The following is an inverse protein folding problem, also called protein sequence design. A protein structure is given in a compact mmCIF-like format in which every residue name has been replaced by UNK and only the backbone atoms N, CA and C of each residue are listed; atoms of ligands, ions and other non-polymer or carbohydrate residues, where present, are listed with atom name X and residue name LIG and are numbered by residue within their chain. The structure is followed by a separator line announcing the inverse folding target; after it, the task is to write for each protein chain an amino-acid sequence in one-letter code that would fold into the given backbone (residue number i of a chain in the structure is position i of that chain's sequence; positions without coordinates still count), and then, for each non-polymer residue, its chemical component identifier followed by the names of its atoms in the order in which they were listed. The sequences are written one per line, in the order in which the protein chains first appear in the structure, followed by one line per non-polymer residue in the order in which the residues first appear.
data_IF_357439989204
#
_entry.id   IF_357439989204
#
_cell.length_a   1.000
_cell.length_b   1.000
_cell.length_c   1.000
_cell.angle_alpha   90.00
_cell.angle_beta   90.00
_cell.angle_gamma   90.00
#
_symmetry.space_group_name_H-M   'P 1'
#
loop_
_entity.id
_entity.type
_entity.pdbx_description
1 polymer ?
#
# COMPACT_ATOMS: atom_id res chain seq x y z
N UNK A 1 -10.33 38.99 12.18
CA UNK A 1 -9.85 38.43 13.10
C UNK A 1 -10.74 37.68 13.82
N UNK A 2 -11.04 36.25 13.60
CA UNK A 2 -12.00 35.31 14.40
C UNK A 2 -11.39 34.74 15.93
N UNK A 3 -11.86 35.61 16.48
CA UNK A 3 -11.46 34.91 18.22
C UNK A 3 -12.17 33.72 18.49
N UNK A 4 -11.47 32.81 18.53
CA UNK A 4 -12.00 31.36 18.97
C UNK A 4 -12.00 31.48 20.53
N UNK A 5 -12.87 31.57 21.12
CA UNK A 5 -13.04 31.71 22.09
C UNK A 5 -13.06 30.56 22.78
N UNK A 6 -11.85 29.52 23.05
CA UNK A 6 -11.85 28.21 24.09
C UNK A 6 -11.93 28.71 25.25
N UNK A 7 -13.39 28.10 25.89
CA UNK A 7 -13.94 28.47 27.23
C UNK A 7 -14.03 26.86 27.55
N UNK A 8 -12.97 25.87 27.25
CA UNK A 8 -13.10 24.57 27.91
C UNK A 8 -12.07 24.09 28.57
N UNK A 9 -12.24 23.48 29.88
CA UNK A 9 -10.75 22.58 30.11
C UNK A 9 -9.96 21.72 29.43
N UNK A 10 -8.92 21.58 29.87
CA UNK A 10 -7.74 20.89 28.67
C UNK A 10 -8.12 19.18 28.31
N UNK A 11 -9.03 18.01 29.04
CA UNK A 11 -9.93 17.88 28.35
C UNK A 11 -10.92 17.59 27.00
N UNK A 12 -11.37 18.77 27.39
CA UNK A 12 -12.31 18.51 26.20
C UNK A 12 -11.35 19.39 25.14
N UNK A 13 -10.49 20.50 25.12
CA UNK A 13 -9.23 20.64 24.21
C UNK A 13 -9.17 19.56 23.62
N UNK A 14 -8.16 18.52 24.49
CA UNK A 14 -7.93 17.15 24.02
C UNK A 14 -9.34 16.24 23.31
N UNK A 15 -10.30 16.15 23.73
CA UNK A 15 -11.15 15.16 22.88
C UNK A 15 -11.61 15.96 21.87
N UNK A 16 -11.58 17.25 21.62
CA UNK A 16 -11.59 17.92 20.32
C UNK A 16 -10.34 17.81 19.43
N UNK A 17 -9.34 17.63 19.87
CA UNK A 17 -8.30 17.33 19.10
C UNK A 17 -8.48 16.17 18.68
N UNK A 18 -8.52 15.19 19.41
CA UNK A 18 -8.83 13.46 19.45
C UNK A 18 -9.81 12.81 17.84
N UNK A 19 -10.30 14.01 18.64
CA UNK A 19 -11.96 13.86 17.16
C UNK A 19 -11.44 14.11 15.93
N UNK A 20 -11.38 15.13 15.93
CA UNK A 20 -10.73 15.87 14.71
C UNK A 20 -9.57 14.65 13.93
N UNK A 21 -8.18 14.52 14.78
CA UNK A 21 -7.45 13.24 14.52
C UNK A 21 -7.88 11.91 13.97
N UNK A 22 -9.21 11.69 14.66
CA UNK A 22 -9.73 10.51 14.34
C UNK A 22 -10.04 10.70 13.13
N UNK A 23 -11.10 11.68 12.71
CA UNK A 23 -11.56 12.11 11.50
C UNK A 23 -10.98 11.91 10.05
N UNK A 24 -9.75 12.71 10.22
CA UNK A 24 -8.73 12.75 9.55
C UNK A 24 -8.11 11.38 9.17
N UNK A 25 -7.75 10.81 10.56
CA UNK A 25 -7.12 9.33 10.05
C UNK A 25 -7.99 7.79 9.19
N UNK A 26 -9.18 8.54 9.57
CA UNK A 26 -10.34 8.00 8.76
C UNK A 26 -10.36 7.79 7.73
N UNK A 27 -10.48 9.12 6.99
CA UNK A 27 -10.04 9.63 5.69
C UNK A 27 -9.07 9.21 4.88
N UNK A 28 -7.34 8.88 5.35
CA UNK A 28 -6.74 8.42 5.62
C UNK A 28 -6.72 7.25 5.26
N UNK A 29 -7.08 6.48 6.01
CA UNK A 29 -7.30 5.09 5.92
C UNK A 29 -8.02 4.52 5.03
N UNK A 30 -9.06 4.81 4.63
CA UNK A 30 -9.94 5.20 2.98
C UNK A 30 -9.37 4.66 2.28
N UNK A 31 -8.38 6.04 2.33
CA UNK A 31 -7.77 6.07 0.90
C UNK A 31 -6.87 4.93 0.69
N UNK A 32 -6.24 4.69 1.78
CA UNK A 32 -5.06 3.91 1.78
C UNK A 32 -5.43 2.59 1.76
N UNK A 33 -6.62 1.79 2.35
CA UNK A 33 -7.30 0.45 2.10
C UNK A 33 -8.29 0.58 0.47
N UNK A 34 -8.98 1.60 0.16
CA UNK A 34 -9.72 1.57 -0.78
C UNK A 34 -9.37 1.94 -2.43
N UNK A 35 -8.09 2.69 -2.50
CA UNK A 35 -7.30 3.00 -3.31
C UNK A 35 -5.57 2.52 -3.94
N UNK A 36 -4.70 2.56 -2.57
CA UNK A 36 -3.62 2.08 -2.60
C UNK A 36 -3.27 0.53 -2.09
N UNK A 37 -4.02 0.28 -1.48
CA UNK A 37 -4.07 -1.01 -1.01
C UNK A 37 -5.17 -1.99 -1.08
N UNK A 38 -5.44 -2.45 -1.97
CA UNK A 38 -7.58 -3.01 -2.30
C UNK A 38 -7.21 -4.52 -2.20
N UNK A 39 -8.08 -4.13 -1.51
CA UNK A 39 -8.11 -6.35 -0.76
C UNK A 39 -7.36 -6.60 0.23
N UNK A 40 -7.02 -7.89 -0.49
CA UNK A 40 -5.91 -8.41 0.10
C UNK A 40 -4.36 -8.01 0.07
N UNK A 41 -4.36 -6.88 -0.83
CA UNK A 41 -2.85 -6.28 -0.92
C UNK A 41 -2.44 -5.04 0.46
N UNK A 42 -3.73 -5.29 1.05
CA UNK A 42 -3.53 -4.48 2.34
C UNK A 42 -2.62 -5.40 3.03
N UNK A 43 -2.73 -6.53 3.50
CA UNK A 43 -2.08 -7.83 4.16
C UNK A 43 -1.27 -7.88 3.36
N UNK A 44 -0.58 -8.29 2.78
CA UNK A 44 0.38 -8.79 1.28
C UNK A 44 1.52 -7.46 1.40
N UNK A 45 0.91 -6.52 1.02
CA UNK A 45 1.91 -5.51 0.50
C UNK A 45 2.54 -4.74 1.76
N UNK A 46 2.37 -5.02 2.90
CA UNK A 46 2.72 -4.07 4.19
C UNK A 46 1.61 -2.61 4.37
N UNK A 47 0.36 -2.93 4.38
CA UNK A 47 -0.36 -1.88 4.59
C UNK A 47 -0.74 -1.94 5.98
N UNK A 48 -0.49 -2.63 6.90
CA UNK A 48 -0.21 -2.54 8.71
C UNK A 48 1.10 -1.80 8.82
N UNK A 49 2.12 -1.79 7.94
CA UNK A 49 3.15 -1.26 8.95
C UNK A 49 3.06 0.17 8.42
N UNK A 50 2.74 0.48 7.32
CA UNK A 50 2.22 2.45 7.10
C UNK A 50 0.98 2.83 7.70
N UNK A 51 -0.17 2.39 8.33
CA UNK A 51 -0.98 2.50 8.99
C UNK A 51 -0.86 2.72 10.66
N UNK A 52 0.33 2.06 10.99
CA UNK A 52 0.82 2.23 12.80
C UNK A 52 1.35 3.03 12.84
N UNK A 53 2.41 4.17 11.74
CA UNK A 53 2.81 5.32 12.00
C UNK A 53 2.00 6.17 11.36
N UNK A 54 1.24 6.42 10.71
CA UNK A 54 0.14 6.83 10.50
C UNK A 54 -0.66 7.61 12.21
N UNK A 55 -1.05 6.04 12.17
CA UNK A 55 -2.30 6.24 13.51
C UNK A 55 -1.67 6.89 14.46
N UNK A 56 0.69 6.51 15.08
CA UNK A 56 0.94 6.58 16.40
C UNK A 56 1.12 8.13 16.42
N UNK A 57 1.08 8.65 15.47
CA UNK A 57 1.61 10.09 14.98
C UNK A 57 0.38 10.72 15.12
N UNK A 58 -0.93 10.17 14.85
CA UNK A 58 -2.05 11.45 14.79
C UNK A 58 -2.72 11.14 15.73
N UNK A 59 -3.28 10.44 16.24
CA UNK A 59 -3.99 9.68 17.72
C UNK A 59 -3.75 9.73 18.47
N UNK A 60 -2.10 9.89 18.68
CA UNK A 60 -1.28 9.97 19.96
C UNK A 60 -0.55 11.09 20.11
N UNK A 61 0.48 11.17 19.41
CA UNK A 61 1.05 12.10 20.28
C UNK A 61 1.01 13.56 19.69
N UNK A 62 -0.17 14.13 18.92
CA UNK A 62 -0.85 15.40 18.66
C UNK A 62 -1.92 15.65 19.56
N UNK A 63 -2.68 14.47 20.00
CA UNK A 63 -3.76 15.24 20.99
C UNK A 63 -3.01 15.18 22.75
N UNK A 64 -1.72 14.02 22.61
CA UNK A 64 -1.09 13.88 24.19
C UNK A 64 -0.40 15.37 24.35
N UNK A 65 0.20 15.86 23.08
CA UNK A 65 0.94 17.33 23.16
C UNK A 65 -0.10 18.06 23.45
N UNK A 66 -1.07 18.88 23.30
CA UNK A 66 -2.51 19.13 23.17
C UNK A 66 -2.82 19.35 24.86
N UNK A 67 -2.78 18.05 25.25
CA UNK A 67 -3.39 17.79 26.63
C UNK A 67 -2.03 18.48 27.89
N UNK A 68 -0.85 17.82 27.17
CA UNK A 68 0.41 19.02 28.17
C UNK A 68 0.21 20.31 28.18
N UNK A 69 -0.12 20.80 26.70
CA UNK A 69 0.77 22.41 26.87
C UNK A 69 -0.50 23.44 27.05
N UNK A 70 -1.99 22.44 26.86
CA UNK A 70 -2.91 23.35 26.89
C UNK A 70 -3.35 23.70 28.32
N UNK A 71 -2.93 24.98 28.86
CA UNK A 71 -3.55 25.82 30.14
C UNK A 71 -4.04 26.82 29.87
N UNK A 72 -5.21 26.71 30.58
CA UNK A 72 -6.50 28.41 30.48
C UNK A 72 -5.85 29.17 30.93
N UNK A 73 -4.60 29.46 31.73
CA UNK A 73 -3.92 30.32 32.70
C UNK A 73 -2.85 31.03 32.21
N UNK A 74 -2.93 30.91 30.20
CA UNK A 74 -2.22 31.24 29.47
C UNK A 74 -2.83 32.45 28.58
N UNK A 75 -2.50 33.58 28.97
CA UNK A 75 -3.01 34.71 27.55
C UNK A 75 -3.33 34.01 26.50
N UNK A 76 -4.74 34.41 25.53
CA UNK A 76 -5.06 33.08 24.69
C UNK A 76 -4.21 33.60 23.27
N UNK A 77 -3.59 34.41 22.97
CA UNK A 77 -2.42 34.63 22.08
C UNK A 77 -1.03 33.63 22.15
N UNK A 78 -0.86 33.43 23.42
CA UNK A 78 0.22 32.33 23.44
C UNK A 78 -0.57 31.29 23.53
N UNK A 79 -1.30 31.16 23.74
CA UNK A 79 -2.25 29.71 23.93
C UNK A 79 -2.29 29.39 22.40
N UNK A 80 -3.03 30.25 21.58
CA UNK A 80 -3.05 29.86 20.10
C UNK A 80 -1.36 30.00 19.36
N UNK A 81 -0.75 30.34 19.63
CA UNK A 81 0.60 30.22 19.01
C UNK A 81 1.35 28.76 19.70
N UNK A 82 1.19 28.27 20.91
CA UNK A 82 1.44 27.15 20.95
C UNK A 82 1.03 26.12 20.43
N UNK A 83 -0.57 25.97 20.58
CA UNK A 83 -1.56 25.71 19.66
C UNK A 83 -1.28 25.11 17.94
N UNK A 84 -0.83 26.46 17.40
CA UNK A 84 -0.68 26.34 16.25
C UNK A 84 0.50 25.51 15.75
N UNK A 85 1.82 25.75 16.54
CA UNK A 85 3.25 24.73 16.41
C UNK A 85 2.78 23.44 16.73
N UNK A 86 1.59 23.06 17.54
CA UNK A 86 1.72 21.44 17.88
C UNK A 86 0.70 20.71 16.19
N UNK A 87 -0.02 22.18 16.24
CA UNK A 87 -0.87 20.99 14.77
C UNK A 87 0.09 21.33 13.35
N UNK A 88 1.03 22.53 12.59
CA UNK A 88 1.95 22.56 12.28
C UNK A 88 2.69 21.35 12.35
N UNK A 89 3.41 20.82 13.44
CA UNK A 89 4.44 20.12 13.66
C UNK A 89 3.43 18.30 13.11
N UNK A 90 2.32 18.37 13.97
CA UNK A 90 1.57 17.21 13.58
C UNK A 90 1.40 17.03 11.89
N UNK A 91 0.87 18.07 11.70
CA UNK A 91 0.68 18.06 9.91
C UNK A 91 1.36 17.97 9.16
N UNK A 92 3.39 18.37 9.35
CA UNK A 92 4.59 17.48 9.00
C UNK A 92 4.71 16.25 9.29
N UNK A 93 4.81 15.97 10.37
CA UNK A 93 5.04 14.55 10.90
C UNK A 93 3.94 13.49 9.89
N UNK A 94 2.33 13.99 9.38
CA UNK A 94 1.48 13.19 9.31
C UNK A 94 2.00 12.93 7.84
N UNK A 95 2.37 13.97 7.50
CA UNK A 95 2.85 14.32 5.98
C UNK A 95 3.75 13.47 5.50
N UNK A 96 4.88 13.63 6.27
CA UNK A 96 5.62 12.21 6.16
C UNK A 96 5.01 11.12 6.16
N UNK A 97 4.71 10.94 7.10
CA UNK A 97 4.02 9.03 7.29
C UNK A 97 3.28 8.48 5.80
N UNK A 98 2.47 9.63 5.70
CA UNK A 98 1.66 9.58 4.17
C UNK A 98 2.23 9.02 3.08
N UNK A 99 3.51 10.15 3.38
CA UNK A 99 4.54 10.08 2.18
C UNK A 99 5.64 8.84 2.25
N UNK A 100 5.79 8.11 3.10
CA UNK A 100 6.03 6.62 3.43
C UNK A 100 5.62 6.10 2.80
N UNK A 101 3.86 5.87 3.27
CA UNK A 101 3.05 4.80 3.15
C UNK A 101 3.20 4.79 1.50
N UNK A 102 2.61 5.97 0.90
CA UNK A 102 2.67 6.35 -0.91
C UNK A 102 3.86 5.79 -1.41
N UNK A 103 5.07 5.70 -0.97
CA UNK A 103 6.34 4.83 -1.68
C UNK A 103 6.17 3.63 -1.30
N UNK A 104 5.64 3.04 -0.35
CA UNK A 104 5.70 1.53 -0.37
C UNK A 104 4.46 0.88 -0.81
N UNK A 105 3.65 1.90 -1.54
CA UNK A 105 2.12 0.95 -2.34
C UNK A 105 2.81 0.30 -3.50
N UNK A 106 1.86 -1.04 -3.48
CA UNK A 106 1.64 -1.40 -4.93
C UNK A 106 1.64 -0.89 -6.11
N UNK A 107 2.53 -0.60 -7.17
CA UNK A 107 2.69 -0.14 -8.12
C UNK A 107 1.63 -0.99 -9.54
N UNK A 108 2.22 -2.48 -9.20
CA UNK A 108 2.09 -3.42 -10.25
C UNK A 108 1.91 -4.89 -9.70
N UNK A 109 0.84 -5.24 -10.11
CA UNK A 109 0.76 -6.72 -9.95
C UNK A 109 1.00 -7.54 -11.01
N UNK A 110 2.18 -8.33 -11.15
CA UNK A 110 2.41 -9.15 -12.43
C UNK A 110 2.27 -10.41 -12.00
N UNK A 111 1.27 -11.07 -13.14
CA UNK A 111 1.68 -12.48 -13.25
C UNK A 111 2.77 -13.09 -14.08
N UNK A 112 3.63 -14.29 -13.15
CA UNK A 112 4.74 -14.93 -14.03
C UNK A 112 4.40 -16.28 -13.80
N UNK A 113 4.25 -17.30 -14.88
CA UNK A 113 4.38 -18.17 -14.43
C UNK A 113 2.34 -18.83 -13.58
N UNK A 114 2.57 -18.95 -12.32
CA UNK A 114 1.79 -19.62 -11.63
C UNK A 114 1.85 -18.73 -10.44
N UNK A 115 2.81 -17.30 -10.58
CA UNK A 115 2.40 -16.47 -9.05
C UNK A 115 2.36 -14.91 -9.81
N UNK A 116 1.55 -14.48 -9.14
CA UNK A 116 1.36 -12.59 -8.86
C UNK A 116 2.82 -11.97 -7.81
N UNK A 117 3.40 -11.50 -8.44
CA UNK A 117 4.72 -9.94 -8.16
C UNK A 117 3.80 -9.43 -7.78
N UNK A 118 3.91 -8.55 -6.65
CA UNK A 118 3.47 -7.60 -6.03
C UNK A 118 4.30 -6.60 -5.87
N UNK A 119 4.77 -5.86 -6.57
CA UNK A 119 5.84 -4.87 -7.25
C UNK A 119 5.58 -3.29 -6.45
N UNK A 120 6.47 -2.90 -6.03
CA UNK A 120 6.37 -1.52 -4.93
C UNK A 120 7.86 -0.65 -5.92
N UNK A 121 7.78 1.03 -5.13
CA UNK A 121 8.94 1.60 -6.22
C UNK A 121 10.08 0.85 -5.87
N UNK A 122 10.20 0.42 -4.56
CA UNK A 122 11.52 -0.17 -3.97
C UNK A 122 12.20 -1.22 -5.20
N UNK A 123 10.95 -2.24 -5.17
CA UNK A 123 11.01 -3.65 -6.05
C UNK A 123 11.92 -3.22 -6.83
N UNK A 124 11.32 -2.26 -7.79
CA UNK A 124 12.03 -1.62 -9.50
C UNK A 124 13.40 -0.59 -9.06
N UNK A 125 13.43 -0.35 -8.52
CA UNK A 125 14.30 0.91 -8.09
C UNK A 125 15.74 0.19 -8.31
N UNK A 126 15.68 -1.46 -7.04
CA UNK A 126 16.44 -2.38 -6.57
C UNK A 126 16.78 -2.98 -8.09
N UNK A 127 15.91 -3.33 -9.39
CA UNK A 127 15.96 -3.90 -10.51
C UNK A 127 16.34 -3.33 -11.26
N UNK A 128 17.25 -1.17 -11.30
CA UNK A 128 17.55 -1.04 -11.77
C UNK A 128 16.90 -0.03 -12.63
N UNK A 129 16.12 0.25 -12.29
CA UNK A 129 14.93 1.26 -13.50
C UNK A 129 15.47 2.79 -12.54
N UNK A 130 14.55 3.43 -13.05
CA UNK A 130 14.86 5.37 -12.74
C UNK A 130 13.41 5.73 -12.19
N UNK A 131 13.27 6.63 -11.49
CA UNK A 131 12.22 7.14 -10.68
C UNK A 131 11.87 7.43 -12.00
N UNK A 132 11.95 7.97 -13.06
CA UNK A 132 11.45 8.68 -14.29
C UNK A 132 10.64 7.40 -14.90
N UNK A 133 10.76 6.36 -15.13
CA UNK A 133 10.37 5.36 -15.54
C UNK A 133 8.75 4.62 -14.77
N UNK A 134 9.25 4.95 -13.66
CA UNK A 134 8.01 4.79 -12.67
C UNK A 134 6.92 5.39 -12.46
N UNK A 135 7.37 6.86 -13.29
CA UNK A 135 5.64 7.93 -13.45
C UNK A 135 4.83 7.15 -14.25
N UNK A 136 5.51 6.42 -15.15
CA UNK A 136 4.07 5.38 -15.65
C UNK A 136 3.17 4.99 -14.95
N UNK A 137 3.29 4.36 -13.92
CA UNK A 137 2.14 4.04 -13.29
C UNK A 137 1.14 5.29 -12.82
N UNK A 138 0.23 4.31 -12.50
CA UNK A 138 -1.04 5.12 -12.06
C UNK A 138 -0.49 5.67 -10.47
N UNK A 139 -1.02 6.82 -10.20
CA UNK A 139 -0.90 7.34 -8.61
C UNK A 139 -1.69 6.91 -7.97
N UNK A 140 -2.53 6.84 -7.72
CA UNK A 140 -4.10 5.60 -6.82
C UNK A 140 -4.12 4.36 -7.09
N UNK A 141 -4.05 3.75 -8.08
CA UNK A 141 -4.45 2.41 -7.92
C UNK A 141 -2.75 1.74 -8.91
N UNK A 142 -2.91 0.76 -8.14
CA UNK A 142 -2.38 -0.51 -8.54
C UNK A 142 -2.92 -0.76 -10.04
N UNK A 143 -1.73 -1.28 -11.44
CA UNK A 143 -1.78 -1.98 -12.18
C UNK A 143 -1.77 -3.25 -12.57
N UNK A 144 -2.50 -3.86 -13.21
CA UNK A 144 -2.47 -5.28 -13.42
C UNK A 144 -1.86 -5.89 -14.67
N UNK A 145 -0.68 -6.44 -14.71
CA UNK A 145 -0.37 -6.94 -15.97
C UNK A 145 0.19 -9.08 -15.62
N UNK A 146 0.56 -9.44 -16.96
CA UNK A 146 0.71 -10.87 -17.17
C UNK A 146 2.34 -10.34 -18.03
N UNK A 147 3.06 -11.65 -17.99
CA UNK A 147 4.06 -11.75 -18.87
C UNK A 147 4.05 -12.93 -19.69
N UNK A 148 3.79 -12.60 -21.55
CA UNK A 148 3.65 -13.76 -21.86
C UNK A 148 5.33 -14.89 -21.92
N UNK A 149 4.68 -16.24 -21.68
CA UNK A 149 5.78 -16.97 -21.69
C UNK A 149 5.85 -18.25 -22.60
N UNK A 150 7.12 -18.16 -22.68
CA UNK A 150 7.68 -19.18 -23.74
C UNK A 150 6.62 -20.69 -24.15
N UNK A 151 6.02 -21.30 -25.02
CA UNK A 151 5.06 -22.20 -24.58
C UNK A 151 6.07 -23.77 -24.43
N UNK A 152 7.33 -23.36 -24.46
CA UNK A 152 7.97 -24.44 -23.76
C UNK A 152 8.90 -24.35 -22.19
N UNK A 153 8.98 -25.42 -21.94
CA UNK A 153 9.25 -25.23 -20.46
C UNK A 153 10.95 -24.88 -20.33
N UNK A 154 11.62 -25.94 -21.22
CA UNK A 154 12.86 -25.24 -20.49
C UNK A 154 13.74 -24.10 -21.41
N UNK A 155 12.93 -23.17 -22.29
CA UNK A 155 13.20 -22.05 -22.60
C UNK A 155 12.37 -21.36 -21.62
N UNK A 156 11.19 -21.63 -20.88
CA UNK A 156 10.86 -20.39 -19.59
C UNK A 156 11.81 -20.59 -18.75
N UNK A 157 12.53 -22.02 -17.88
CA UNK A 157 13.01 -21.99 -17.34
C UNK A 157 14.78 -21.30 -17.54
N UNK A 158 15.05 -21.26 -18.54
CA UNK A 158 16.31 -20.77 -19.04
C UNK A 158 16.12 -19.36 -19.37
N UNK A 159 15.38 -18.29 -19.49
CA UNK A 159 14.77 -17.48 -19.55
C UNK A 159 14.17 -16.79 -18.07
N UNK A 160 14.15 -17.28 -17.20
CA UNK A 160 13.73 -17.11 -15.75
C UNK A 160 15.13 -17.16 -15.04
N UNK A 161 16.00 -17.85 -14.94
CA UNK A 161 17.34 -18.01 -14.25
C UNK A 161 18.25 -17.14 -14.94
N UNK A 162 17.94 -16.64 -16.23
CA UNK A 162 19.14 -16.10 -16.62
C UNK A 162 18.08 -14.52 -16.02
N UNK A 163 17.39 -14.07 -15.65
CA UNK A 163 16.73 -12.92 -15.62
C UNK A 163 16.97 -13.22 -14.21
N UNK A 164 17.18 -13.64 -13.31
CA UNK A 164 17.25 -13.97 -11.85
C UNK A 164 18.63 -13.57 -11.75
N UNK A 165 19.89 -14.38 -12.28
CA UNK A 165 20.93 -13.79 -12.68
C UNK A 165 22.04 -12.37 -13.29
N UNK A 166 21.02 -12.02 -14.37
CA UNK A 166 21.38 -10.68 -14.36
C UNK A 166 20.72 -9.41 -13.12
N UNK A 167 20.08 -10.39 -12.40
CA UNK A 167 19.64 -8.95 -11.52
C UNK A 167 18.57 -8.77 -12.20
N UNK A 168 17.49 -8.54 -12.89
CA UNK A 168 16.33 -8.18 -13.84
C UNK A 168 15.77 -8.98 -13.81
N UNK A 169 14.75 -9.77 -12.52
CA UNK A 169 14.02 -11.05 -12.87
C UNK A 169 12.58 -10.84 -13.61
N UNK A 170 11.94 -11.39 -14.56
CA UNK A 170 11.00 -11.43 -15.59
C UNK A 170 9.59 -10.61 -15.02
N UNK A 171 9.43 -10.76 -13.79
CA UNK A 171 8.49 -9.26 -13.32
C UNK A 171 8.99 -8.12 -13.16
N UNK A 172 9.76 -7.98 -13.21
CA UNK A 172 10.87 -6.30 -12.99
C UNK A 172 10.91 -5.88 -14.86
N UNK A 173 11.12 -6.41 -15.69
CA UNK A 173 11.85 -5.83 -17.08
C UNK A 173 10.07 -5.58 -17.93
N UNK A 174 9.78 -4.40 -17.44
CA UNK A 174 8.61 -3.38 -18.60
C UNK A 174 8.08 -3.44 -19.54
N UNK A 175 9.24 -4.04 -20.53
CA UNK A 175 9.22 -3.99 -21.69
C UNK A 175 8.57 -5.73 -21.83
N UNK A 176 8.46 -6.27 -21.11
CA UNK A 176 7.54 -7.47 -21.69
C UNK A 176 6.10 -7.83 -20.91
N UNK A 177 5.91 -6.78 -20.17
CA UNK A 177 4.41 -6.29 -19.97
C UNK A 177 2.96 -6.57 -20.30
N UNK A 178 2.39 -7.26 -20.61
CA UNK A 178 1.12 -6.97 -21.29
C UNK A 178 -0.23 -6.54 -20.05
N UNK A 179 -1.01 -6.05 -20.65
CA UNK A 179 -2.05 -5.14 -19.81
C UNK A 179 -3.12 -6.79 -19.30
N UNK A 180 -3.56 -7.10 -18.28
CA UNK A 180 -4.05 -7.99 -17.84
C UNK A 180 -5.45 -7.75 -18.37
N UNK A 181 -6.20 -8.63 -18.87
CA UNK A 181 -7.38 -8.34 -19.77
C UNK A 181 -8.46 -7.95 -18.47
N UNK A 182 -9.36 -7.36 -18.87
CA UNK A 182 -11.22 -7.11 -18.28
C UNK A 182 -11.77 -8.48 -18.21
N UNK A 183 -11.78 -9.15 -19.75
CA UNK A 183 -12.87 -9.91 -19.64
C UNK A 183 -12.31 -11.58 -18.92
N UNK A 184 -13.19 -11.67 -17.99
CA UNK A 184 -13.18 -12.96 -17.54
C UNK A 184 -12.36 -14.48 -17.52
N UNK A 185 -12.81 -14.58 -19.37
CA UNK A 185 -12.67 -16.06 -19.89
C UNK A 185 -11.28 -15.98 -20.36
N UNK A 186 -10.40 -14.47 -20.60
CA UNK A 186 -9.30 -14.02 -21.24
C UNK A 186 -8.58 -14.06 -19.98
N UNK A 187 -8.99 -13.65 -18.65
CA UNK A 187 -7.86 -14.19 -17.18
C UNK A 187 -7.44 -15.24 -17.32
N UNK A 188 -8.87 -15.97 -16.93
CA UNK A 188 -8.74 -17.41 -16.27
C UNK A 188 -7.51 -18.21 -17.43
N UNK A 189 -7.95 -17.97 -19.13
CA UNK A 189 -6.37 -18.51 -19.68
C UNK A 189 -5.29 -18.00 -19.62
N UNK A 190 -5.25 -17.05 -19.05
CA UNK A 190 -3.89 -16.38 -18.52
C UNK A 190 -3.05 -16.95 -17.73
N UNK A 191 -3.97 -16.62 -16.42
CA UNK A 191 -3.56 -16.85 -14.69
C UNK A 191 -4.04 -18.01 -14.56
N UNK A 192 -5.50 -18.78 -15.05
CA UNK A 192 -5.24 -20.05 -14.92
C UNK A 192 -4.55 -21.22 -15.21
N UNK A 193 -3.35 -20.76 -16.34
CA UNK A 193 -2.96 -22.20 -16.93
C UNK A 193 -2.00 -22.75 -16.02
N UNK A 194 -1.40 -22.01 -15.03
CA UNK A 194 -0.58 -22.47 -14.32
C UNK A 194 -0.74 -22.79 -12.66
N UNK A 195 -2.18 -22.06 -12.40
CA UNK A 195 -2.62 -22.19 -11.28
C UNK A 195 -2.83 -23.21 -10.04
N UNK A 196 -2.72 -22.99 -8.97
CA UNK A 196 -2.97 -24.29 -8.46
C UNK A 196 -4.84 -24.91 -8.12
N UNK A 197 -5.07 -24.59 -8.40
CA UNK A 197 -6.94 -24.61 -8.53
C UNK A 197 -7.64 -23.22 -9.46
N UNK A 198 -8.97 -23.94 -9.55
CA UNK A 198 -9.33 -23.05 -10.81
C UNK A 198 -10.83 -23.47 -10.44
N UNK A 199 -11.38 -21.87 -9.80
CA UNK A 199 -13.06 -22.54 -9.36
C UNK A 199 -13.51 -21.32 -9.62
N UNK A 200 -14.62 -21.11 -9.46
CA UNK A 200 -15.88 -20.14 -10.32
C UNK A 200 -15.96 -18.49 -9.69
N UNK A 201 -15.11 -18.76 -8.87
CA UNK A 201 -15.20 -16.93 -8.25
C UNK A 201 -13.56 -16.92 -7.23
N UNK A 202 -12.50 -18.06 -7.62
CA UNK A 202 -11.38 -18.30 -7.04
C UNK A 202 -10.11 -18.33 -8.16
N UNK A 203 -9.17 -18.31 -8.65
CA UNK A 203 -8.21 -18.89 -9.54
C UNK A 203 -6.97 -18.94 -8.18
N UNK A 204 -6.76 -20.03 -7.52
CA UNK A 204 -5.83 -19.84 -6.58
C UNK A 204 -4.28 -20.46 -6.65
N UNK A 205 -3.33 -19.33 -6.50
CA UNK A 205 -2.22 -19.50 -7.30
C UNK A 205 -1.12 -18.77 -5.97
N UNK A 206 0.44 -18.81 -5.95
CA UNK A 206 0.96 -18.43 -5.75
C UNK A 206 0.96 -16.38 -5.70
N UNK A 207 1.29 -15.99 -4.30
CA UNK A 207 1.52 -14.35 -4.47
C UNK A 207 2.81 -13.83 -3.65
N UNK A 208 3.68 -13.30 -4.55
CA UNK A 208 4.71 -12.86 -3.39
C UNK A 208 5.12 -10.96 -3.59
N UNK A 209 5.01 -10.18 -2.77
CA UNK A 209 5.69 -9.50 -2.31
C UNK A 209 6.83 -9.39 -1.73
N UNK A 210 7.77 -7.20 -1.47
CA UNK A 210 8.58 -7.34 -0.69
C UNK A 210 8.19 -7.54 0.91
N UNK A 211 7.16 -7.71 1.10
CA UNK A 211 6.79 -8.09 2.75
C UNK A 211 6.20 -9.44 3.50
N UNK A 212 6.17 -10.54 2.05
CA UNK A 212 4.87 -11.76 2.29
C UNK A 212 5.10 -12.00 1.12
N UNK A 213 5.02 -13.37 1.61
CA UNK A 213 4.79 -14.54 0.20
C UNK A 213 3.57 -15.54 1.08
N UNK A 214 3.30 -16.33 -0.10
CA UNK A 214 1.73 -17.15 0.48
C UNK A 214 1.12 -17.63 -1.10
N UNK A 215 -0.18 -18.19 -0.76
CA UNK A 215 -1.15 -18.32 -1.91
C UNK A 215 -2.51 -17.72 -1.36
N UNK A 216 -2.87 -17.08 -2.71
CA UNK A 216 -4.49 -16.03 -2.65
C UNK A 216 -5.36 -16.57 -3.31
N UNK A 217 -6.54 -16.24 -3.52
CA UNK A 217 -7.61 -16.35 -4.32
C UNK A 217 -7.61 -15.53 -4.92
N UNK A 218 -7.74 -15.07 -6.61
CA UNK A 218 -7.47 -14.37 -7.43
C UNK A 218 -9.35 -14.11 -8.04
N UNK A 219 -9.95 -13.45 -8.17
CA UNK A 219 -11.63 -12.66 -8.31
C UNK A 219 -10.71 -12.82 -10.46
N UNK A 220 -11.64 -13.45 -10.81
CA UNK A 220 -11.20 -13.42 -12.67
C UNK A 220 -12.29 -12.04 -12.82
N UNK A 221 -12.99 -12.17 -12.14
CA UNK A 221 -14.54 -11.00 -12.91
C UNK A 221 -14.10 -10.10 -12.30
N UNK A 222 -14.28 -9.64 -10.80
CA UNK A 222 -13.57 -8.55 -10.42
C UNK A 222 -12.14 -7.88 -10.36
N UNK A 223 -10.93 -8.63 -10.65
CA UNK A 223 -9.57 -8.53 -10.32
C UNK A 223 -9.13 -8.09 -9.37
N UNK A 224 -9.47 -8.98 -8.28
CA UNK A 224 -9.26 -8.46 -6.70
C UNK A 224 -9.09 -9.86 -6.03
N UNK A 225 -8.26 -9.12 -4.70
CA UNK A 225 -7.33 -10.38 -3.95
C UNK A 225 -7.69 -10.91 -2.89
N UNK A 226 -8.50 -12.29 -2.73
CA UNK A 226 -8.91 -12.45 -1.03
C UNK A 226 -8.48 -13.61 -0.61
N UNK A 227 -8.82 -14.30 0.18
CA UNK A 227 -8.42 -15.12 1.48
C UNK A 227 -6.83 -15.76 0.96
N UNK A 228 -6.19 -14.55 1.60
CA UNK A 228 -4.58 -14.82 1.37
C UNK A 228 -4.30 -15.69 2.72
N UNK A 229 -3.05 -16.71 2.26
CA UNK A 229 -2.90 -17.85 3.33
C UNK A 229 -1.32 -17.38 3.05
N UNK A 230 -0.50 -17.01 4.01
CA UNK A 230 0.96 -16.59 4.33
C UNK A 230 1.52 -18.12 4.25
N UNK A 231 2.60 -18.14 3.35
CA UNK A 231 3.60 -19.15 3.35
C UNK A 231 4.26 -19.55 5.18
N UNK A 232 4.44 -20.76 5.39
CA UNK A 232 5.32 -20.72 7.08
C UNK A 232 6.50 -20.48 6.33
N UNK A 233 7.28 -19.73 7.32
CA UNK A 233 8.67 -19.80 6.55
C UNK A 233 9.11 -20.63 7.19
N UNK A 234 10.05 -21.26 6.39
CA UNK A 234 10.93 -22.52 6.09
C UNK A 234 11.53 -22.37 7.57
N UNK A 235 11.24 -22.84 8.82
CA UNK A 235 12.04 -22.76 9.99
C UNK A 235 13.24 -23.47 9.77
#
# INVERSE_FOLDING_TARGET
MVIVHFAGSRWRAFSIHLLISLAIFIVLLAIICLWWYPGALFEIAGGWQGVRIVAAVDLVLGPLLTLVVYDMRKPVMELVRDLGVIALFQFSCLSAGVYVVYQARPLALVHVFDTFHVLNRASYLQAGLSSEELMRFKVFSPEYFYIDLPAEKTEFLELHVKGMLDGRPLQTQLERYKTLPVVAGQVERIVGRNAHSVGPGCIRLDIESAYETGTICFDKARRFFFDFRKSDAAT
#
